data_IF_067606130920
#
_entry.id   IF_067606130920
#
_cell.length_a   1.000
_cell.length_b   1.000
_cell.length_c   1.000
_cell.angle_alpha   90.00
_cell.angle_beta   90.00
_cell.angle_gamma   90.00
#
_symmetry.space_group_name_H-M   'P 1'
#
loop_
_entity.id
_entity.type
_entity.pdbx_description
1 polymer ?
#
# COMPACT_ATOMS: atom_id res chain seq x y z
N UNK A 1 18.24 -63.07 -43.86
CA UNK A 1 18.24 -62.40 -42.87
C UNK A 1 18.72 -60.93 -43.15
N UNK A 2 17.47 -60.06 -43.15
CA UNK A 2 17.46 -58.65 -43.73
C UNK A 2 17.13 -58.07 -42.06
N UNK A 3 18.19 -57.00 -41.86
CA UNK A 3 18.37 -55.75 -40.74
C UNK A 3 17.02 -55.19 -40.57
N UNK A 4 16.42 -55.13 -39.65
CA UNK A 4 14.82 -54.23 -39.74
C UNK A 4 15.25 -52.45 -40.26
N UNK A 5 15.22 -51.88 -40.99
CA UNK A 5 15.88 -50.80 -41.29
C UNK A 5 14.82 -49.57 -40.39
N UNK A 6 15.56 -49.31 -38.96
CA UNK A 6 14.82 -48.11 -38.28
C UNK A 6 14.80 -46.85 -39.09
N UNK A 7 13.87 -46.62 -39.43
CA UNK A 7 13.21 -45.10 -39.96
C UNK A 7 13.22 -44.24 -38.97
N UNK A 8 14.28 -43.68 -38.38
CA UNK A 8 14.37 -42.22 -37.61
C UNK A 8 13.27 -41.10 -38.01
N UNK A 9 12.30 -41.38 -37.85
CA UNK A 9 10.95 -40.64 -37.96
C UNK A 9 11.57 -38.90 -37.27
N UNK A 10 11.44 -37.94 -37.93
CA UNK A 10 12.34 -36.66 -37.33
C UNK A 10 10.88 -36.44 -35.94
N UNK A 11 11.24 -36.22 -35.05
CA UNK A 11 9.94 -35.60 -34.21
C UNK A 11 9.13 -34.74 -34.47
N UNK A 12 8.02 -34.82 -34.90
CA UNK A 12 6.92 -33.67 -34.85
C UNK A 12 7.34 -32.36 -33.59
N UNK A 13 7.48 -30.80 -34.72
CA UNK A 13 7.86 -29.84 -34.20
C UNK A 13 7.17 -29.45 -32.56
N UNK A 14 5.52 -30.33 -32.03
CA UNK A 14 4.93 -30.50 -30.91
C UNK A 14 6.02 -31.32 -29.89
N UNK A 15 6.28 -32.64 -30.23
CA UNK A 15 6.91 -32.92 -29.91
C UNK A 15 8.01 -32.53 -29.28
N UNK A 16 9.05 -31.35 -29.64
CA UNK A 16 10.20 -30.72 -29.49
C UNK A 16 9.19 -29.66 -28.53
N UNK A 17 7.83 -29.14 -28.70
CA UNK A 17 7.31 -28.31 -27.61
C UNK A 17 7.10 -28.59 -26.55
N UNK A 18 6.64 -29.94 -26.62
CA UNK A 18 6.42 -31.13 -24.98
C UNK A 18 7.99 -31.21 -24.13
N UNK A 19 8.75 -31.49 -25.08
CA UNK A 19 9.98 -31.22 -24.27
C UNK A 19 11.03 -29.99 -23.67
N UNK A 20 10.40 -29.21 -24.10
CA UNK A 20 10.30 -27.64 -23.50
C UNK A 20 11.16 -27.71 -22.05
N UNK A 21 12.21 -27.26 -22.17
CA UNK A 21 13.40 -27.04 -20.53
C UNK A 21 12.28 -26.08 -19.89
N UNK A 22 11.68 -26.62 -18.20
CA UNK A 22 11.38 -26.05 -17.86
C UNK A 22 12.28 -25.04 -16.98
N UNK A 23 13.80 -24.85 -17.34
CA UNK A 23 14.76 -24.05 -17.08
C UNK A 23 14.67 -22.56 -17.55
N UNK A 24 13.91 -22.62 -19.01
CA UNK A 24 13.79 -21.47 -19.86
C UNK A 24 12.21 -20.24 -19.54
N UNK A 25 11.40 -21.47 -18.67
CA UNK A 25 10.37 -21.17 -18.11
C UNK A 25 10.68 -19.75 -16.77
N UNK A 26 12.03 -20.81 -16.31
CA UNK A 26 12.15 -20.30 -14.98
C UNK A 26 13.41 -18.62 -14.81
N UNK A 27 13.74 -18.70 -16.20
CA UNK A 27 14.99 -17.92 -17.05
C UNK A 27 13.81 -16.41 -17.53
N UNK A 28 12.89 -17.24 -18.13
CA UNK A 28 12.07 -16.03 -18.65
C UNK A 28 11.10 -15.33 -17.46
N UNK A 29 10.30 -16.02 -16.50
CA UNK A 29 10.24 -15.42 -15.23
C UNK A 29 10.98 -14.23 -14.76
N UNK A 30 12.16 -14.87 -14.15
CA UNK A 30 13.40 -14.21 -13.79
C UNK A 30 13.68 -12.90 -14.41
N UNK A 31 13.53 -13.07 -15.56
CA UNK A 31 14.06 -11.61 -16.56
C UNK A 31 12.36 -10.48 -16.56
N UNK A 32 11.76 -11.18 -16.58
CA UNK A 32 10.04 -10.99 -16.39
C UNK A 32 10.13 -9.83 -15.12
N UNK A 33 10.81 -10.42 -14.23
CA UNK A 33 10.98 -9.56 -12.79
C UNK A 33 12.15 -8.22 -12.58
N UNK A 34 12.93 -8.86 -13.15
CA UNK A 34 14.29 -8.21 -12.80
C UNK A 34 14.71 -6.98 -13.59
N UNK A 35 13.84 -7.06 -15.22
CA UNK A 35 14.20 -6.03 -16.07
C UNK A 35 13.02 -4.54 -15.45
N UNK A 36 11.94 -4.95 -15.23
CA UNK A 36 11.02 -3.87 -14.74
C UNK A 36 11.86 -2.99 -13.58
N UNK A 37 12.39 -3.65 -12.86
CA UNK A 37 12.56 -3.67 -11.22
C UNK A 37 13.66 -2.53 -11.72
N UNK A 38 14.59 -2.67 -12.62
CA UNK A 38 15.82 -1.65 -13.15
C UNK A 38 15.82 -0.74 -14.17
N UNK A 39 14.57 -1.25 -15.30
CA UNK A 39 14.28 -0.49 -16.22
C UNK A 39 12.69 0.18 -16.03
N UNK A 40 11.95 0.57 -14.89
CA UNK A 40 10.74 1.40 -15.01
C UNK A 40 9.84 1.34 -15.80
N UNK A 41 9.09 0.63 -16.49
CA UNK A 41 8.17 0.74 -17.85
C UNK A 41 6.80 1.72 -17.75
N UNK A 42 6.99 2.38 -15.97
CA UNK A 42 5.79 3.48 -16.22
C UNK A 42 4.58 2.67 -17.10
N UNK A 43 3.97 1.84 -16.76
CA UNK A 43 2.75 0.83 -17.38
C UNK A 43 1.59 1.99 -16.77
N UNK A 44 0.49 2.62 -17.27
CA UNK A 44 -0.35 3.77 -16.97
C UNK A 44 -1.63 3.04 -16.18
N UNK A 45 -1.66 3.73 -15.07
CA UNK A 45 -2.70 2.59 -13.98
C UNK A 45 -3.52 3.58 -13.94
N UNK A 46 -5.10 3.36 -13.92
CA UNK A 46 -6.25 4.18 -13.19
C UNK A 46 -6.78 3.98 -11.91
N UNK A 47 -6.28 4.91 -11.51
CA UNK A 47 -6.97 4.95 -10.24
C UNK A 47 -8.82 4.67 -9.72
N UNK A 48 -8.69 3.83 -9.02
CA UNK A 48 -9.55 3.01 -8.49
C UNK A 48 -10.47 3.89 -7.74
N UNK A 49 -12.13 4.23 -7.98
CA UNK A 49 -12.83 4.76 -6.88
C UNK A 49 -12.37 4.80 -5.57
N UNK A 50 -12.15 3.94 -4.38
CA UNK A 50 -11.36 3.88 -3.04
C UNK A 50 -10.21 4.45 -3.51
N UNK A 51 -8.93 4.83 -4.26
CA UNK A 51 -7.93 5.14 -4.06
C UNK A 51 -8.22 6.72 -4.50
N UNK A 52 -9.34 7.03 -4.87
CA UNK A 52 -9.61 8.62 -5.84
C UNK A 52 -9.99 9.18 -4.65
N UNK A 53 -11.21 8.71 -3.92
CA UNK A 53 -11.51 9.12 -3.21
C UNK A 53 -10.60 9.27 -1.72
N UNK A 54 -9.87 8.80 -1.45
CA UNK A 54 -8.85 8.50 -0.67
C UNK A 54 -8.15 10.01 -0.76
N UNK A 55 -7.37 10.00 -2.21
CA UNK A 55 -6.92 11.73 -2.44
C UNK A 55 -7.73 13.00 -2.14
N UNK A 56 -9.20 12.35 -3.00
CA UNK A 56 -9.67 13.60 -3.04
C UNK A 56 -9.97 14.11 -1.25
N UNK A 57 -10.46 13.18 -0.43
CA UNK A 57 -10.49 13.23 1.15
C UNK A 57 -9.39 14.20 1.82
N UNK A 58 -7.71 13.84 1.68
CA UNK A 58 -7.32 14.84 1.60
C UNK A 58 -6.22 15.74 1.40
N UNK A 59 -6.56 16.19 -0.49
CA UNK A 59 -6.53 16.89 -0.86
C UNK A 59 -7.84 18.04 -0.21
N UNK A 60 -8.94 18.08 0.38
CA UNK A 60 -9.83 18.84 1.02
C UNK A 60 -9.36 19.51 2.36
N UNK A 61 -8.33 19.19 2.78
CA UNK A 61 -8.02 19.66 3.97
C UNK A 61 -7.32 20.99 3.73
N UNK A 62 -7.53 21.59 4.81
CA UNK A 62 -6.50 23.27 4.94
C UNK A 62 -5.37 23.07 5.89
N UNK A 63 -5.09 24.18 5.50
CA UNK A 63 -3.58 24.58 6.02
C UNK A 63 -3.88 24.55 7.38
N UNK A 64 -3.59 23.92 8.49
CA UNK A 64 -3.57 24.23 10.40
C UNK A 64 -4.66 23.33 10.63
N UNK A 65 -5.57 22.38 9.86
CA UNK A 65 -6.16 20.79 10.19
C UNK A 65 -5.50 20.36 11.24
N UNK A 66 -5.38 19.39 11.96
CA UNK A 66 -5.05 18.84 12.68
C UNK A 66 -5.56 17.17 12.41
N UNK A 67 -4.44 16.22 11.77
CA UNK A 67 -5.12 15.01 11.75
C UNK A 67 -4.79 13.75 12.80
N UNK A 68 -5.25 12.71 12.79
CA UNK A 68 -4.69 11.53 13.65
C UNK A 68 -4.62 10.91 12.57
N UNK A 69 -2.92 10.31 12.64
CA UNK A 69 -2.50 9.41 11.94
C UNK A 69 -2.12 7.84 13.16
N UNK A 70 -2.97 6.86 12.52
CA UNK A 70 -2.34 5.80 13.34
C UNK A 70 -1.96 4.81 12.10
N UNK A 71 -0.80 4.33 12.88
CA UNK A 71 0.37 3.40 12.57
C UNK A 71 0.74 2.21 12.36
N UNK A 72 0.12 0.85 12.17
CA UNK A 72 -0.04 -0.26 12.76
C UNK A 72 0.08 -1.46 11.80
N UNK A 73 1.42 -1.21 11.83
CA UNK A 73 1.96 -2.11 10.62
C UNK A 73 3.61 -3.17 11.31
N UNK A 74 3.77 -3.75 10.44
CA UNK A 74 5.06 -4.68 11.03
C UNK A 74 6.14 -4.48 9.78
N UNK A 75 7.19 -5.05 9.91
CA UNK A 75 8.36 -4.73 8.64
C UNK A 75 8.02 -5.62 7.52
N UNK A 76 7.10 -7.29 7.50
CA UNK A 76 6.28 -7.68 6.85
C UNK A 76 5.90 -6.82 5.44
N UNK A 77 4.82 -5.86 6.64
CA UNK A 77 3.56 -5.02 5.82
C UNK A 77 4.34 -3.87 5.17
N UNK A 78 5.84 -3.75 5.44
CA UNK A 78 5.78 -2.54 5.14
C UNK A 78 6.02 -1.97 3.42
N UNK A 79 6.38 -2.75 2.22
CA UNK A 79 6.44 -2.90 1.04
C UNK A 79 5.62 -2.51 0.33
N UNK A 80 4.14 -2.50 1.12
CA UNK A 80 2.72 -2.40 0.35
C UNK A 80 2.57 -0.90 1.40
N UNK A 81 2.91 -0.70 2.38
CA UNK A 81 2.30 0.67 3.50
C UNK A 81 3.36 1.71 2.94
N UNK A 82 4.19 1.53 3.22
CA UNK A 82 5.24 2.61 3.22
C UNK A 82 5.12 3.88 1.93
N UNK A 83 5.00 2.96 0.40
CA UNK A 83 4.82 3.69 -0.87
C UNK A 83 3.72 5.00 -0.02
N UNK A 84 2.48 4.49 -0.02
CA UNK A 84 1.35 4.96 0.42
C UNK A 84 1.32 5.34 1.24
N UNK A 85 2.26 5.73 3.19
CA UNK A 85 2.20 6.80 3.33
C UNK A 85 3.05 8.19 2.86
N UNK A 86 4.48 7.53 2.39
CA UNK A 86 5.12 8.83 1.78
C UNK A 86 4.67 9.61 0.83
N UNK A 87 3.43 8.98 0.00
CA UNK A 87 2.61 10.09 -0.71
C UNK A 87 1.54 10.44 0.19
N UNK A 88 0.79 10.09 0.98
CA UNK A 88 -0.01 10.52 2.15
C UNK A 88 0.61 11.58 2.51
N UNK A 89 1.82 11.59 3.10
CA UNK A 89 2.84 12.79 3.67
C UNK A 89 3.26 13.57 2.99
N UNK A 90 3.51 13.77 1.70
CA UNK A 90 3.63 14.81 0.86
C UNK A 90 2.69 15.35 0.42
N UNK A 91 1.61 14.76 0.19
CA UNK A 91 -0.20 15.50 -0.05
C UNK A 91 0.11 16.47 1.38
N UNK A 92 -0.25 16.10 2.46
CA UNK A 92 -0.85 16.25 3.76
C UNK A 92 0.73 17.92 4.04
N UNK A 93 2.00 17.45 4.14
CA UNK A 93 2.74 18.48 4.27
C UNK A 93 2.40 19.46 3.60
N UNK A 94 2.81 19.57 2.39
CA UNK A 94 2.15 20.57 0.83
C UNK A 94 0.97 21.37 1.39
N UNK A 95 -0.12 20.83 1.76
CA UNK A 95 -1.14 21.62 2.61
C UNK A 95 -0.73 22.28 3.81
N UNK A 96 0.01 22.47 4.69
CA UNK A 96 0.35 22.46 6.05
C UNK A 96 -0.45 22.12 6.90
N UNK A 97 -1.31 20.77 6.63
CA UNK A 97 -2.14 19.44 7.68
C UNK A 97 -1.04 19.36 8.64
N UNK A 98 -1.20 19.53 9.65
CA UNK A 98 -0.88 18.76 11.01
C UNK A 98 -0.75 17.50 11.51
N UNK A 99 -0.04 16.91 12.14
CA UNK A 99 -0.37 15.68 12.60
C UNK A 99 -0.16 15.08 14.21
N UNK A 100 -0.89 14.05 13.93
CA UNK A 100 -0.71 13.67 15.65
C UNK A 100 -0.77 11.90 15.39
N UNK A 101 0.65 11.55 15.55
CA UNK A 101 1.00 9.93 15.10
C UNK A 101 1.31 9.75 16.67
N UNK A 102 0.28 8.10 16.16
CA UNK A 102 0.38 6.84 17.00
C UNK A 102 0.74 5.34 16.74
N UNK A 103 0.90 4.52 17.78
CA UNK A 103 0.55 3.04 17.08
C UNK A 103 0.07 2.03 18.30
N UNK A 104 -0.64 1.24 17.69
CA UNK A 104 -1.16 0.28 18.76
C UNK A 104 -0.17 -0.90 18.02
N UNK A 105 0.65 -1.03 17.90
CA UNK A 105 1.51 -2.59 17.29
C UNK A 105 2.87 -2.26 17.88
N UNK A 106 2.90 -3.63 18.97
CA UNK A 106 4.60 -3.40 20.02
C UNK A 106 5.69 -3.25 18.48
N UNK A 107 5.06 -3.68 17.46
CA UNK A 107 6.17 -3.86 16.42
C UNK A 107 6.50 -2.82 15.80
N UNK A 108 5.62 -1.66 15.59
CA UNK A 108 5.83 -0.30 15.10
C UNK A 108 6.42 0.76 15.13
N UNK A 109 6.68 0.99 16.62
CA UNK A 109 7.36 1.66 17.64
C UNK A 109 8.63 2.15 16.28
N UNK A 110 9.76 1.37 16.17
CA UNK A 110 11.31 1.27 14.98
C UNK A 110 10.97 1.77 14.03
N UNK A 111 10.09 1.37 13.33
CA UNK A 111 9.53 2.10 11.84
C UNK A 111 8.98 2.79 11.76
N UNK A 112 7.71 3.45 12.63
CA UNK A 112 7.07 4.53 13.22
C UNK A 112 8.65 6.05 13.11
N UNK A 113 9.48 5.63 14.11
CA UNK A 113 10.41 6.30 14.11
C UNK A 113 11.29 6.74 13.09
N UNK A 114 11.58 5.48 12.36
CA UNK A 114 12.25 5.52 10.90
C UNK A 114 11.65 6.82 10.23
N UNK A 115 10.41 6.44 10.05
CA UNK A 115 9.56 7.24 9.00
C UNK A 115 8.99 8.76 9.65
N UNK A 116 9.01 8.85 10.60
CA UNK A 116 8.84 10.40 11.07
C UNK A 116 10.48 11.28 10.18
N UNK A 117 11.53 10.57 10.70
CA UNK A 117 12.94 10.82 10.71
C UNK A 117 12.98 11.35 8.85
N UNK A 118 12.65 10.09 8.05
CA UNK A 118 13.02 10.18 6.84
C UNK A 118 11.73 10.33 5.46
N UNK A 119 10.64 10.84 6.21
CA UNK A 119 9.12 11.19 5.65
C UNK A 119 8.61 12.16 5.99
N UNK A 120 8.65 12.75 7.61
CA UNK A 120 7.66 13.67 8.23
C UNK A 120 9.01 15.52 8.03
N UNK A 121 10.56 14.66 9.25
CA UNK A 121 11.19 15.74 9.36
C UNK A 121 11.93 15.68 8.10
N UNK A 122 12.02 14.85 7.21
CA UNK A 122 12.89 15.46 5.95
C UNK A 122 11.61 15.94 4.88
N UNK A 123 12.05 16.60 3.67
CA UNK A 123 11.29 17.47 2.54
C UNK A 123 11.37 16.27 1.29
N UNK A 124 10.30 15.49 1.21
CA UNK A 124 10.43 14.54 0.15
C UNK A 124 10.30 14.97 -1.50
N UNK A 125 9.93 16.42 -1.35
CA UNK A 125 9.89 16.68 -3.05
C UNK A 125 10.18 18.07 -2.76
N UNK A 126 11.40 18.76 -2.69
CA UNK A 126 11.86 20.09 -2.45
C UNK A 126 11.79 20.52 -3.72
N UNK A 127 11.85 21.49 -3.70
CA UNK A 127 11.74 22.70 -5.50
C UNK A 127 13.39 22.35 -6.43
N UNK A 128 11.93 21.85 -7.24
CA UNK A 128 13.64 20.88 -8.73
C UNK A 128 13.44 19.88 -8.32
N UNK A 129 12.74 19.05 -7.84
CA UNK A 129 12.26 17.58 -7.75
C UNK A 129 12.21 17.10 -8.61
N UNK A 130 13.17 16.12 -9.61
CA UNK A 130 13.11 15.44 -10.97
C UNK A 130 11.49 14.76 -10.52
N UNK A 131 10.64 14.74 -12.07
CA UNK A 131 9.81 14.30 -12.24
C UNK A 131 8.34 14.73 -11.20
N UNK A 132 8.66 15.47 -10.22
CA UNK A 132 7.23 15.87 -9.68
C UNK A 132 7.07 17.28 -10.36
N UNK A 133 5.76 17.69 -10.34
CA UNK A 133 5.14 18.81 -11.06
C UNK A 133 4.22 19.54 -10.17
N UNK A 134 4.20 19.05 -8.91
CA UNK A 134 3.29 19.51 -7.84
C UNK A 134 4.50 20.91 -6.76
N UNK A 135 3.78 21.14 -5.95
CA UNK A 135 3.85 22.28 -5.28
C UNK A 135 5.11 21.87 -4.06
N UNK A 136 6.38 22.46 -3.79
CA UNK A 136 7.33 21.57 -2.86
C UNK A 136 6.72 21.48 -1.64
N UNK A 137 7.05 20.92 -0.87
CA UNK A 137 6.69 20.41 0.67
C UNK A 137 7.91 20.80 1.52
N UNK A 138 7.88 21.03 2.54
CA UNK A 138 8.87 21.10 4.02
C UNK A 138 9.27 20.21 4.60
N UNK A 139 10.20 19.88 5.57
CA UNK A 139 10.29 19.69 6.71
C UNK A 139 9.56 19.97 7.47
N UNK A 140 8.80 18.94 8.20
CA UNK A 140 7.65 19.30 9.88
C UNK A 140 8.72 19.19 10.93
N UNK A 141 8.61 19.92 11.88
CA UNK A 141 8.97 20.03 12.86
C UNK A 141 8.53 19.68 14.29
N UNK A 142 8.90 18.93 14.96
CA UNK A 142 8.25 18.30 16.17
C UNK A 142 7.68 19.11 16.90
N UNK A 143 6.84 19.03 17.71
CA UNK A 143 5.67 19.71 18.61
C UNK A 143 4.88 21.31 17.77
N UNK A 144 5.23 21.11 16.37
CA UNK A 144 4.97 22.81 16.00
C UNK A 144 3.95 22.31 14.96
N UNK A 145 4.15 21.18 14.18
CA UNK A 145 3.38 20.78 13.27
C UNK A 145 3.09 19.22 13.18
N UNK A 146 4.02 18.32 13.97
CA UNK A 146 3.71 17.09 14.02
C UNK A 146 3.67 16.81 15.51
N UNK A 147 2.69 15.98 16.18
CA UNK A 147 3.00 15.02 17.29
C UNK A 147 3.49 13.02 17.42
N UNK A 148 4.32 13.10 18.26
CA UNK A 148 4.34 11.33 17.87
C UNK A 148 3.70 11.45 19.52
N UNK A 149 2.75 10.45 19.94
CA UNK A 149 2.38 9.69 20.82
C UNK A 149 2.94 8.43 21.21
N UNK A 150 3.45 8.12 20.81
CA UNK A 150 4.20 6.44 20.71
C UNK A 150 3.26 5.67 20.91
N UNK A 151 3.57 4.48 21.47
CA UNK A 151 2.54 3.09 21.34
C UNK A 151 2.04 3.01 22.89
N UNK A 152 0.83 2.65 22.49
CA UNK A 152 -0.27 1.61 23.42
C UNK A 152 -0.67 0.74 23.40
N UNK A 153 -0.39 -0.09 24.37
CA UNK A 153 -1.05 -2.03 23.74
C UNK A 153 -2.75 -1.43 24.86
N UNK A 154 -3.23 -2.78 24.13
CA UNK A 154 -4.72 -2.85 24.55
C UNK A 154 -5.72 -3.27 23.69
N UNK A 155 -5.67 -3.02 22.16
CA UNK A 155 -6.15 -3.61 21.29
C UNK A 155 -7.63 -2.63 21.32
N UNK A 156 -9.05 -3.54 21.27
CA UNK A 156 -10.02 -2.93 20.48
C UNK A 156 -9.97 -1.54 22.13
N UNK A 157 -9.98 -2.34 23.20
CA UNK A 157 -10.29 -1.36 24.48
C UNK A 157 -9.41 0.04 24.64
N UNK A 158 -8.21 0.07 23.71
CA UNK A 158 -7.07 1.66 23.61
C UNK A 158 -7.85 2.05 22.44
N UNK A 159 -8.93 1.46 21.09
CA UNK A 159 -9.58 2.02 20.73
C UNK A 159 -10.79 3.06 20.86
N UNK A 160 -11.35 2.03 21.35
CA UNK A 160 -12.80 3.02 22.14
C UNK A 160 -12.00 4.24 23.20
N UNK A 161 -10.79 3.68 23.64
CA UNK A 161 -10.31 4.75 25.21
C UNK A 161 -9.84 5.89 24.51
N UNK A 162 -9.31 5.71 23.14
CA UNK A 162 -8.67 7.27 22.25
C UNK A 162 -10.27 7.88 21.68
N UNK A 163 -11.44 7.23 21.17
CA UNK A 163 -12.70 7.69 21.00
C UNK A 163 -13.39 8.77 22.05
N UNK A 164 -12.93 8.43 23.47
CA UNK A 164 -13.32 8.71 24.69
C UNK A 164 -12.39 10.40 25.09
N UNK A 165 -11.31 10.22 24.85
CA UNK A 165 -10.10 10.85 25.42
C UNK A 165 -8.67 10.31 25.41
N UNK A 166 -8.07 10.91 24.54
CA UNK A 166 -6.63 10.55 23.89
C UNK A 166 -5.73 11.03 24.41
N UNK A 167 -5.83 12.03 25.52
CA UNK A 167 -4.61 12.20 26.34
C UNK A 167 -4.39 11.53 27.51
N UNK A 168 -6.10 10.73 28.04
CA UNK A 168 -5.85 10.04 28.74
C UNK A 168 -5.24 8.99 28.65
N UNK A 169 -5.45 8.62 27.05
CA UNK A 169 -5.05 7.00 27.32
C UNK A 169 -3.30 6.87 27.02
N UNK A 170 -2.72 8.71 26.46
CA UNK A 170 -1.61 8.44 26.39
C UNK A 170 -0.84 9.07 27.40
N UNK A 171 -1.51 9.14 28.86
CA UNK A 171 -0.82 9.11 30.11
C UNK A 171 -0.57 11.53 29.92
N UNK A 172 -1.14 11.82 28.86
CA UNK A 172 -1.46 13.64 28.97
C UNK A 172 0.72 13.73 28.48
N UNK A 173 0.95 13.29 27.92
CA UNK A 173 2.27 13.55 27.30
C UNK A 173 2.88 12.19 25.80
N UNK A 174 3.52 13.06 25.36
CA UNK A 174 4.18 12.86 24.02
C UNK A 174 5.12 11.59 24.05
N UNK A 175 5.39 11.19 23.00
CA UNK A 175 6.50 10.23 23.23
C UNK A 175 8.02 10.32 23.80
N UNK A 176 8.05 11.79 23.78
CA UNK A 176 9.27 12.31 23.78
C UNK A 176 9.11 12.88 25.88
N UNK A 177 8.17 12.82 26.27
CA UNK A 177 8.36 13.42 27.62
C UNK A 177 7.20 14.43 27.41
N UNK A 178 7.38 15.57 26.54
CA UNK A 178 6.54 16.55 26.97
C UNK A 178 4.86 16.83 26.82
N UNK A 179 4.91 17.54 28.21
CA UNK A 179 3.46 17.17 28.43
C UNK A 179 2.49 17.71 26.86
N UNK A 180 1.27 17.36 27.03
CA UNK A 180 0.53 17.88 25.57
C UNK A 180 -0.25 18.86 25.56
N UNK A 181 -0.48 19.41 27.34
CA UNK A 181 -0.93 21.02 27.69
C UNK A 181 0.16 21.94 26.86
N UNK A 182 1.43 21.76 27.31
CA UNK A 182 2.59 22.38 26.41
C UNK A 182 2.72 22.40 24.75
N UNK A 183 1.48 21.34 23.94
CA UNK A 183 2.14 21.89 22.84
C UNK A 183 1.17 22.41 22.38
N UNK A 184 1.42 23.41 21.53
CA UNK A 184 -0.15 24.39 20.85
C UNK A 184 -0.94 23.67 20.30
N UNK A 185 -0.27 22.96 18.86
CA UNK A 185 -1.33 22.15 18.15
C UNK A 185 -2.10 21.51 18.90
N UNK A 186 -1.93 21.04 20.27
CA UNK A 186 -2.89 20.07 20.82
C UNK A 186 -4.08 20.97 21.79
N UNK A 187 -4.06 22.30 21.44
CA UNK A 187 -5.01 22.72 22.07
C UNK A 187 -6.43 22.56 21.57
N UNK A 188 -7.45 22.06 22.29
CA UNK A 188 -8.41 21.68 21.97
C UNK A 188 -8.84 20.27 22.04
N UNK A 189 -7.26 19.63 21.75
CA UNK A 189 -7.62 18.17 21.08
C UNK A 189 -8.05 17.51 22.35
N UNK A 190 -9.12 16.59 22.63
CA UNK A 190 -9.28 15.85 23.55
C UNK A 190 -9.58 14.38 23.47
N UNK A 191 -10.24 14.13 22.22
CA UNK A 191 -10.67 12.55 21.74
C UNK A 191 -10.38 12.74 20.00
N UNK A 192 -10.75 11.76 19.65
CA UNK A 192 -10.98 11.12 18.16
C UNK A 192 -11.61 12.35 17.20
N UNK A 193 -12.66 12.88 18.19
CA UNK A 193 -14.09 13.33 16.87
C UNK A 193 -13.37 14.95 16.93
N UNK A 194 -12.25 15.39 17.65
CA UNK A 194 -11.67 16.74 17.45
C UNK A 194 -11.07 17.14 16.23
N UNK A 195 -10.69 15.89 16.11
CA UNK A 195 -9.38 16.10 14.69
C UNK A 195 -10.44 15.93 13.51
N UNK A 196 -9.95 16.64 12.61
CA UNK A 196 -10.52 17.37 11.32
C UNK A 196 -10.52 15.35 9.91
N UNK A 197 -9.99 14.33 10.42
CA UNK A 197 -9.88 13.45 9.79
C UNK A 197 -8.99 12.47 10.67
N UNK A 198 -9.21 11.12 10.78
CA UNK A 198 -8.18 10.07 10.80
C UNK A 198 -7.67 9.24 9.41
N UNK A 199 -6.43 9.29 9.82
CA UNK A 199 -5.71 8.42 8.61
C UNK A 199 -5.28 7.34 9.23
N UNK A 200 -5.32 6.00 8.94
CA UNK A 200 -5.40 4.52 9.60
C UNK A 200 -4.97 3.73 8.16
N UNK A 201 -3.10 3.41 9.07
CA UNK A 201 -2.63 2.79 7.76
C UNK A 201 -2.14 1.54 8.46
N UNK A 202 -3.03 0.73 8.23
CA UNK A 202 -2.82 -1.31 9.20
C UNK A 202 -2.40 -2.08 8.25
N UNK A 203 -1.92 -2.69 8.80
CA UNK A 203 -1.81 -4.30 8.83
C UNK A 203 -2.73 -5.48 8.94
N UNK A 204 -3.49 -4.98 9.82
CA UNK A 204 -4.44 -6.38 10.33
C UNK A 204 -4.83 -6.00 11.49
N UNK A 205 -4.84 -6.31 12.69
CA UNK A 205 -5.64 -6.97 14.08
C UNK A 205 -4.36 -6.24 14.97
N UNK A 206 -5.05 -5.38 15.85
CA UNK A 206 -6.06 -4.23 15.71
C UNK A 206 -5.24 -3.17 14.72
N UNK A 207 -6.40 -2.39 14.05
CA UNK A 207 -6.47 -1.66 12.54
C UNK A 207 -7.94 -0.74 12.19
N UNK A 208 -7.78 -0.60 10.89
CA UNK A 208 -8.81 0.24 10.67
C UNK A 208 -9.66 -0.72 11.01
N UNK A 209 -10.23 -2.07 10.51
CA UNK A 209 -11.41 -2.39 10.91
C UNK A 209 -12.34 -2.22 12.11
N UNK A 210 -11.04 -2.10 13.05
CA UNK A 210 -11.68 -2.00 14.66
C UNK A 210 -12.09 -0.28 15.02
N UNK A 211 -10.96 0.88 14.05
CA UNK A 211 -11.42 1.55 14.48
C UNK A 211 -12.87 2.31 13.80
N UNK A 212 -13.60 1.79 12.90
CA UNK A 212 -14.57 1.49 12.17
C UNK A 212 -15.97 1.19 13.07
N UNK A 213 -15.38 -0.04 13.63
CA UNK A 213 -16.69 -0.60 14.37
C UNK A 213 -17.04 0.10 16.01
N UNK A 214 -15.62 0.55 16.65
CA UNK A 214 -16.22 0.84 18.03
C UNK A 214 -15.81 2.61 18.29
N UNK A 215 -15.29 3.06 16.91
CA UNK A 215 -15.58 4.40 16.91
C UNK A 215 -15.97 5.42 16.26
N UNK A 216 -16.16 4.90 14.85
CA UNK A 216 -16.40 5.51 13.44
C UNK A 216 -17.74 5.70 13.61
N UNK A 217 -18.58 4.99 13.63
CA UNK A 217 -19.91 4.81 13.82
C UNK A 217 -20.51 5.87 15.32
N UNK A 218 -19.87 5.68 16.41
CA UNK A 218 -20.26 6.25 17.64
C UNK A 218 -20.21 7.35 17.93
N UNK A 219 -18.99 8.13 16.88
CA UNK A 219 -18.19 9.56 17.27
C UNK A 219 -18.35 10.27 15.71
N UNK A 220 -19.09 9.78 14.59
CA UNK A 220 -19.28 10.03 13.65
C UNK A 220 -17.68 10.39 12.58
N UNK A 221 -17.20 10.13 13.10
CA UNK A 221 -15.66 9.89 12.42
C UNK A 221 -15.27 9.97 11.00
N UNK A 222 -14.44 10.82 10.35
CA UNK A 222 -13.98 10.75 9.20
C UNK A 222 -13.02 10.68 8.97
N UNK A 223 -12.46 9.05 8.48
CA UNK A 223 -11.47 8.21 8.17
C UNK A 223 -11.41 7.77 6.52
N UNK A 224 -9.90 7.48 6.48
CA UNK A 224 -9.14 7.28 5.32
C UNK A 224 -8.53 6.21 5.62
N UNK A 225 -8.63 4.65 5.05
CA UNK A 225 -7.64 3.81 5.27
C UNK A 225 -6.80 3.49 4.37
N UNK A 226 -5.51 2.93 4.80
CA UNK A 226 -4.44 2.26 4.03
C UNK A 226 -4.60 0.92 4.95
N UNK A 227 -4.45 -0.25 4.23
CA UNK A 227 -4.28 -1.46 3.81
C UNK A 227 -3.83 -2.44 3.28
N UNK A 228 -3.03 -3.77 4.00
CA UNK A 228 -2.33 -4.25 2.93
C UNK A 228 -3.32 -4.79 2.07
N UNK A 229 -3.00 -5.75 0.94
CA UNK A 229 -4.03 -6.12 -0.20
C UNK A 229 -4.89 -7.26 0.69
N UNK A 230 -4.47 -7.84 1.24
CA UNK A 230 -5.31 -8.75 2.19
C UNK A 230 -6.36 -8.10 3.01
N UNK A 231 -5.98 -7.51 3.64
CA UNK A 231 -7.38 -6.51 4.12
C UNK A 231 -8.02 -5.66 3.69
N UNK A 232 -8.16 -5.41 2.21
CA UNK A 232 -9.04 -4.42 1.59
C UNK A 232 -10.28 -5.26 1.74
N UNK A 233 -10.12 -6.70 1.36
CA UNK A 233 -11.80 -7.31 1.40
C UNK A 233 -12.15 -6.98 2.35
N UNK A 234 -11.67 -6.85 3.92
CA UNK A 234 -12.95 -7.10 4.98
C UNK A 234 -13.05 -5.11 5.18
N UNK A 235 -12.28 -4.67 4.50
CA UNK A 235 -12.57 -2.61 4.35
C UNK A 235 -13.30 -2.50 3.49
N UNK A 236 -13.02 -3.28 2.08
CA UNK A 236 -14.57 -2.29 1.24
C UNK A 236 -15.28 -2.18 1.44
N UNK A 237 -16.56 -3.17 2.56
CA UNK A 237 -17.51 -3.08 2.77
C UNK A 237 -17.87 -1.74 3.27
N UNK A 238 -17.15 -0.98 4.14
CA UNK A 238 -16.68 0.29 4.70
C UNK A 238 -17.15 1.29 4.23
N UNK A 239 -16.19 1.00 3.35
CA UNK A 239 -16.25 2.05 1.82
C UNK A 239 -17.44 2.08 1.36
N UNK A 240 -17.91 0.92 0.91
CA UNK A 240 -19.19 1.31 0.42
C UNK A 240 -20.31 1.86 1.19
N UNK A 241 -20.65 1.47 2.33
CA UNK A 241 -21.65 1.87 2.90
C UNK A 241 -21.42 3.29 3.57
N UNK A 242 -20.42 4.02 3.45
CA UNK A 242 -20.04 5.46 3.71
C UNK A 242 -19.25 5.66 4.61
N UNK A 243 -18.55 4.53 6.21
CA UNK A 243 -18.25 4.90 6.76
C UNK A 243 -16.76 4.91 6.66
N UNK A 244 -16.07 4.84 5.69
CA UNK A 244 -14.82 4.75 4.85
C UNK A 244 -14.88 5.66 4.20
N UNK A 245 -14.51 6.90 4.14
CA UNK A 245 -14.22 8.00 3.01
C UNK A 245 -13.12 7.64 1.77
N UNK A 246 -12.70 6.88 2.03
CA UNK A 246 -11.45 6.48 1.16
C UNK A 246 -10.79 5.03 1.53
N UNK A 247 -10.04 4.85 0.52
CA UNK A 247 -9.43 3.11 0.81
C UNK A 247 -8.10 2.86 -0.25
N UNK A 248 -7.00 2.62 0.66
CA UNK A 248 -5.99 2.39 -0.09
C UNK A 248 -5.58 0.94 -0.28
N UNK A 249 -5.93 -0.21 -1.08
CA UNK A 249 -5.69 -1.43 -0.52
C UNK A 249 -4.14 -1.68 -1.09
N UNK A 250 -3.30 -1.82 -0.50
CA UNK A 250 -1.87 -2.77 -1.00
C UNK A 250 -1.01 -2.19 -2.15
N UNK A 251 -0.23 -2.75 -2.62
CA UNK A 251 1.14 -2.39 -3.78
C UNK A 251 0.61 -1.36 -4.69
N UNK A 252 -0.32 -2.11 -4.97
CA UNK A 252 -1.44 -1.46 -6.73
C UNK A 252 -2.50 -0.57 -6.18
N UNK A 253 -2.86 -0.29 -5.29
CA UNK A 253 -3.81 0.87 -4.52
C UNK A 253 -2.18 2.17 -4.55
N UNK A 254 -1.42 1.99 -3.77
CA UNK A 254 -0.33 2.62 -3.19
C UNK A 254 0.21 2.98 -4.81
N UNK A 255 0.40 2.19 -6.37
CA UNK A 255 0.79 3.17 -7.16
C UNK A 255 -0.27 3.84 -7.77
N UNK A 256 -1.56 3.55 -7.45
CA UNK A 256 -2.45 4.35 -8.14
C UNK A 256 -2.39 5.95 -7.38
N UNK A 257 -2.23 6.05 -5.86
CA UNK A 257 -1.91 7.31 -5.21
C UNK A 257 -1.05 7.72 -5.70
N UNK A 258 0.28 7.63 -5.74
CA UNK A 258 1.79 8.11 -6.45
C UNK A 258 1.07 8.77 -7.75
N UNK A 259 0.97 8.09 -8.74
CA UNK A 259 0.32 8.78 -9.47
C UNK A 259 -0.67 9.83 -9.38
N UNK A 260 -1.59 9.56 -8.67
CA UNK A 260 -2.66 10.82 -8.45
C UNK A 260 -1.77 12.11 -7.60
N UNK A 261 -0.55 11.63 -6.80
CA UNK A 261 0.09 12.60 -6.17
C UNK A 261 0.91 13.68 -6.97
N UNK A 262 1.15 12.63 -8.07
CA UNK A 262 2.03 13.04 -9.38
C UNK A 262 3.83 12.82 -8.86
N UNK A 263 4.01 11.75 -8.28
CA UNK A 263 5.22 11.38 -7.69
C UNK A 263 5.41 10.10 -8.04
N UNK A 264 5.83 9.91 -9.05
CA UNK A 264 6.47 7.96 -9.01
C UNK A 264 7.19 7.76 -7.89
N UNK A 265 7.05 6.55 -7.34
CA UNK A 265 7.97 6.03 -5.88
C UNK A 265 7.67 4.87 -6.53
N UNK A 266 8.03 3.83 -5.22
CA UNK A 266 8.74 2.35 -5.08
C UNK A 266 7.32 1.58 -5.52
N UNK A 267 5.97 1.72 -5.12
CA UNK A 267 5.15 1.69 -5.29
C UNK A 267 4.97 1.47 -7.11
N UNK A 268 4.95 2.23 -7.78
CA UNK A 268 4.89 2.01 -9.10
C UNK A 268 6.00 1.41 -10.14
N UNK A 269 6.94 1.44 -9.55
CA UNK A 269 7.69 0.41 -9.61
C UNK A 269 7.54 -1.09 -9.57
N UNK A 270 7.20 -1.26 -7.79
CA UNK A 270 6.47 -2.72 -7.96
C UNK A 270 5.38 -3.31 -8.44
N UNK A 271 4.22 -2.27 -9.07
CA UNK A 271 3.09 -2.60 -9.42
C UNK A 271 3.45 -2.80 -11.21
N UNK A 272 4.58 -2.12 -11.48
CA UNK A 272 5.08 -2.52 -13.23
C UNK A 272 5.56 -4.11 -13.22
N UNK A 273 6.82 -4.58 -12.29
CA UNK A 273 7.01 -5.91 -12.01
C UNK A 273 5.25 -7.07 -11.48
N UNK A 274 4.81 -6.41 -10.46
CA UNK A 274 3.39 -7.08 -10.99
C UNK A 274 3.32 -7.56 -11.91
N UNK A 275 2.27 -6.65 -12.85
CA UNK A 275 1.67 -6.94 -14.03
C UNK A 275 2.63 -7.51 -15.18
N UNK A 276 3.87 -7.45 -15.28
CA UNK A 276 4.52 -8.00 -16.26
C UNK A 276 4.63 -9.65 -16.40
N UNK A 277 4.92 -10.04 -14.25
CA UNK A 277 4.77 -11.18 -13.77
C UNK A 277 3.38 -12.08 -14.16
N UNK A 278 2.82 -11.30 -14.25
CA UNK A 278 1.14 -11.77 -14.11
C UNK A 278 1.08 -12.15 -15.59
N UNK A 279 1.29 -10.81 -16.41
CA UNK A 279 1.11 -11.15 -17.87
C UNK A 279 2.05 -12.23 -18.04
N UNK A 280 3.29 -12.80 -17.74
CA UNK A 280 3.96 -14.17 -17.87
C UNK A 280 3.55 -14.86 -17.49
N UNK A 281 2.95 -15.10 -16.69
CA UNK A 281 2.30 -16.55 -16.32
C UNK A 281 1.25 -16.52 -16.65
N UNK A 282 0.13 -15.73 -17.35
CA UNK A 282 -0.70 -15.61 -18.37
C UNK A 282 -0.28 -16.54 -19.44
N UNK A 283 0.92 -15.50 -19.67
CA UNK A 283 1.34 -16.53 -21.37
C UNK A 283 1.82 -18.22 -21.46
N UNK A 284 2.20 -18.16 -19.90
CA UNK A 284 2.75 -19.84 -19.85
C UNK A 284 1.69 -20.76 -19.86
N UNK A 285 0.56 -19.86 -18.95
CA UNK A 285 -0.53 -21.12 -18.96
C UNK A 285 -1.11 -20.98 -20.24
N UNK A 286 -1.48 -19.89 -21.29
CA UNK A 286 -1.69 -20.30 -22.63
C UNK A 286 -0.91 -21.19 -23.36
N UNK A 287 0.55 -20.65 -23.20
CA UNK A 287 1.01 -21.68 -24.33
C UNK A 287 1.50 -23.09 -23.99
N UNK A 288 1.21 -23.23 -22.75
CA UNK A 288 1.36 -24.75 -22.26
C UNK A 288 -0.26 -25.14 -22.61
N UNK A 289 -1.60 -24.85 -22.60
CA UNK A 289 -2.54 -25.22 -22.91
C UNK A 289 -2.86 -25.53 -24.65
N UNK A 290 -1.85 -24.57 -25.38
CA UNK A 290 -1.52 -24.17 -26.85
C UNK A 290 -1.20 -25.69 -27.03
N UNK A 291 0.07 -26.14 -26.62
CA UNK A 291 1.08 -26.93 -26.87
C UNK A 291 0.24 -28.40 -26.59
N UNK A 292 -0.49 -28.65 -25.54
CA UNK A 292 -1.25 -29.71 -24.85
C UNK A 292 -2.45 -29.91 -25.82
N UNK A 293 -3.01 -29.10 -26.22
CA UNK A 293 -4.46 -29.24 -27.43
C UNK A 293 -3.93 -29.72 -28.52
N UNK A 294 -2.76 -28.51 -29.26
CA UNK A 294 -2.52 -29.34 -30.54
C UNK A 294 -1.71 -30.93 -30.45
N UNK A 295 -0.71 -31.32 -29.61
CA UNK A 295 -0.37 -32.90 -28.73
C UNK A 295 -1.80 -33.72 -29.06
N UNK A 296 -2.64 -33.55 -28.42
CA UNK A 296 -4.11 -34.19 -28.49
C UNK A 296 -4.62 -34.03 -30.07
N UNK A 297 -4.51 -33.31 -30.13
CA UNK A 297 -5.44 -33.26 -31.88
C UNK A 297 -4.92 -34.29 -33.10
N UNK A 298 -3.32 -34.23 -32.69
CA UNK A 298 -2.74 -34.90 -33.44
C UNK A 298 -2.48 -36.54 -33.15
N UNK A 299 -2.44 -36.77 -31.92
CA UNK A 299 -2.50 -38.54 -31.09
C UNK A 299 -4.33 -38.74 -31.83
N UNK A 300 -4.83 -38.07 -31.93
CA UNK A 300 -6.26 -38.21 -32.47
C UNK A 300 -5.95 -38.66 -33.81
N UNK A 301 -5.88 -37.96 -34.78
CA UNK A 301 -5.28 -38.23 -36.24
C UNK A 301 -4.59 -38.98 -36.47
N UNK A 302 -3.54 -39.20 -35.75
CA UNK A 302 -2.63 -41.04 -35.70
C UNK A 302 -3.03 -42.17 -35.33
N UNK A 303 -4.22 -41.82 -34.76
CA UNK A 303 -5.13 -43.12 -34.42
C UNK A 303 -6.28 -43.54 -35.31
N UNK A 304 -6.74 -42.54 -36.18
CA UNK A 304 -7.98 -43.32 -36.95
C UNK A 304 -7.26 -43.09 -38.67
N UNK A 305 -5.49 -43.00 -38.63
CA UNK A 305 -4.98 -43.60 -40.18
C UNK A 305 -4.18 -44.81 -39.94
#
# INVERSE_FOLDING_TARGET
MSAPTTTTTRPHWTERLQGFDRRWIFLAMGLAIVVPLWFPIGLPVKPSPMTKAAYDTLESLQEGDVVFVSLDLDPASTPELEPFFRSSMLQLKRRGVKLVIATLWYAAPPLVERWIRDVIETPLAPAGTAGYTGPPDRAYKKNVDYVYLGFREGKQAIISNLGADIRRTFGGRAADGTPLDQIPMMNGIKALKDFKLSLLVSAGFPGAKEYVQYVQSRYNLRMVAACTAVSTTDLSPYFQAGQLLGLVGGLAASAEYEMLVGRSGTAMQGADVLNVGHGMVVLAILFGNFVYFMGRRQRRRAAVA
#
